data_IF_091518719734
#
_entry.id   IF_091518719734
#
_cell.length_a   1.000
_cell.length_b   1.000
_cell.length_c   1.000
_cell.angle_alpha   90.00
_cell.angle_beta   90.00
_cell.angle_gamma   90.00
#
_symmetry.space_group_name_H-M   'P 1'
#
loop_
_entity.id
_entity.type
_entity.pdbx_description
1 polymer ?
2 non-polymer ?
3 water ?
#
# COMPACT_ATOMS: atom_id res chain seq x y z
N UNK A 47 18.06 11.92 27.15
CA UNK A 47 17.79 12.20 25.74
C UNK A 47 18.61 11.29 24.89
N UNK A 48 19.72 10.77 25.36
CA UNK A 48 20.56 9.89 24.55
C UNK A 48 20.01 8.46 24.53
N UNK A 49 19.11 8.18 25.46
CA UNK A 49 18.49 6.86 25.57
C UNK A 49 17.38 6.69 24.55
N UNK A 50 16.26 7.36 24.77
CA UNK A 50 15.12 7.27 23.87
C UNK A 50 15.56 7.40 22.41
N UNK A 51 16.61 8.18 22.19
CA UNK A 51 17.13 8.38 20.84
C UNK A 51 17.89 7.15 20.34
N UNK A 52 18.51 6.47 21.28
CA UNK A 52 19.25 5.29 20.95
C UNK A 52 18.32 4.21 20.57
N UNK A 53 17.18 4.20 21.21
CA UNK A 53 16.19 3.16 20.99
C UNK A 53 15.63 3.24 19.57
N UNK A 54 15.39 4.46 19.10
CA UNK A 54 14.84 4.65 17.76
C UNK A 54 15.88 4.28 16.69
N UNK A 55 17.13 4.62 16.93
CA UNK A 55 18.23 4.25 16.06
C UNK A 55 18.41 2.73 16.00
N UNK A 56 18.40 2.12 17.17
CA UNK A 56 18.54 0.67 17.34
C UNK A 56 17.39 -0.07 16.63
N UNK A 57 16.18 0.44 16.79
CA UNK A 57 15.01 -0.11 16.09
C UNK A 57 15.20 -0.01 14.58
N UNK A 58 15.73 1.12 14.13
CA UNK A 58 15.89 1.37 12.72
C UNK A 58 16.90 0.35 12.12
N UNK A 59 17.94 0.02 12.88
CA UNK A 59 18.95 -0.87 12.36
C UNK A 59 18.42 -2.31 12.29
N UNK A 60 17.70 -2.75 13.31
CA UNK A 60 17.00 -4.02 13.25
C UNK A 60 16.11 -4.08 11.98
N UNK A 61 15.47 -2.97 11.66
CA UNK A 61 14.55 -2.93 10.54
C UNK A 61 15.28 -2.75 9.25
N UNK A 62 16.61 -2.78 9.29
CA UNK A 62 17.41 -2.79 8.06
C UNK A 62 18.07 -4.17 7.87
N UNK A 63 17.71 -5.11 8.74
CA UNK A 63 18.28 -6.46 8.73
C UNK A 63 18.28 -7.10 7.34
N UNK A 64 17.12 -7.09 6.66
CA UNK A 64 17.01 -7.80 5.41
C UNK A 64 17.69 -7.12 4.23
N UNK A 65 17.64 -5.80 4.20
CA UNK A 65 18.42 -5.09 3.19
C UNK A 65 19.94 -5.35 3.46
N UNK A 66 20.34 -5.41 4.71
CA UNK A 66 21.75 -5.55 5.02
C UNK A 66 22.28 -6.96 4.66
N UNK A 67 21.45 -7.99 4.78
CA UNK A 67 21.83 -9.33 4.41
C UNK A 67 22.01 -9.41 2.92
N UNK A 68 21.09 -8.83 2.17
CA UNK A 68 21.21 -8.76 0.72
C UNK A 68 22.45 -7.99 0.31
N UNK A 69 22.62 -6.81 0.89
CA UNK A 69 23.76 -5.96 0.59
C UNK A 69 25.07 -6.69 0.88
N UNK A 70 25.07 -7.54 1.91
CA UNK A 70 26.27 -8.29 2.28
C UNK A 70 26.67 -9.21 1.13
N UNK A 71 25.70 -9.90 0.57
CA UNK A 71 25.89 -10.78 -0.57
C UNK A 71 26.03 -10.03 -1.88
N UNK A 72 25.37 -8.87 -1.99
CA UNK A 72 25.43 -8.03 -3.18
C UNK A 72 25.48 -6.54 -2.81
N UNK A 73 26.70 -5.97 -2.71
CA UNK A 73 26.82 -4.54 -2.46
C UNK A 73 26.33 -3.70 -3.64
N UNK A 74 26.07 -4.38 -4.75
CA UNK A 74 25.53 -3.78 -5.95
C UNK A 74 24.01 -3.51 -5.85
N UNK A 75 23.36 -4.10 -4.85
CA UNK A 75 21.91 -4.37 -4.92
C UNK A 75 21.11 -3.08 -4.96
N UNK A 76 20.08 -3.08 -5.82
CA UNK A 76 19.09 -2.01 -5.83
C UNK A 76 17.82 -2.64 -5.16
N UNK A 77 17.63 -2.37 -3.88
CA UNK A 77 16.62 -3.02 -3.06
C UNK A 77 15.35 -2.18 -3.03
N UNK A 78 14.24 -2.81 -3.47
CA UNK A 78 12.93 -2.18 -3.53
C UNK A 78 11.95 -2.84 -2.56
N UNK A 79 11.33 -2.02 -1.70
CA UNK A 79 10.32 -2.47 -0.77
C UNK A 79 8.94 -2.24 -1.37
N UNK A 80 8.04 -3.20 -1.18
CA UNK A 80 6.69 -3.08 -1.70
C UNK A 80 5.65 -3.39 -0.63
N UNK A 81 4.65 -2.51 -0.50
CA UNK A 81 3.47 -2.83 0.30
C UNK A 81 2.23 -2.29 -0.41
N UNK A 82 1.06 -2.80 -0.01
CA UNK A 82 -0.22 -2.33 -0.52
C UNK A 82 -1.18 -1.94 0.63
N UNK A 83 -2.14 -1.10 0.29
CA UNK A 83 -3.27 -0.79 1.13
C UNK A 83 -4.53 -0.96 0.31
N UNK A 84 -5.65 -1.19 0.96
CA UNK A 84 -6.94 -1.17 0.31
C UNK A 84 -7.48 -2.56 -0.07
N UNK A 85 -6.91 -3.59 0.52
CA UNK A 85 -7.39 -4.94 0.31
C UNK A 85 -8.77 -5.19 0.94
N UNK A 86 -9.06 -4.52 2.04
CA UNK A 86 -10.26 -4.73 2.83
C UNK A 86 -11.53 -3.93 2.46
N UNK A 87 -11.43 -2.66 1.97
CA UNK A 87 -12.65 -1.90 1.74
C UNK A 87 -13.62 -2.53 0.73
N UNK A 88 -14.86 -2.09 0.82
CA UNK A 88 -15.91 -2.47 -0.09
C UNK A 88 -15.79 -1.68 -1.41
N UNK A 89 -15.13 -0.54 -1.36
CA UNK A 89 -15.01 0.32 -2.53
C UNK A 89 -13.61 0.92 -2.65
N UNK A 90 -13.24 1.29 -3.88
CA UNK A 90 -11.99 1.99 -4.17
C UNK A 90 -10.99 1.01 -4.81
N UNK A 91 -9.84 1.55 -5.28
CA UNK A 91 -8.75 0.73 -5.80
C UNK A 91 -7.94 0.08 -4.70
N UNK A 92 -7.08 -0.86 -5.07
CA UNK A 92 -6.06 -1.40 -4.18
C UNK A 92 -4.79 -0.66 -4.65
N UNK A 93 -4.04 -0.11 -3.73
CA UNK A 93 -2.93 0.75 -4.06
C UNK A 93 -1.66 0.17 -3.46
N UNK A 94 -0.71 -0.10 -4.36
CA UNK A 94 0.62 -0.55 -3.97
C UNK A 94 1.62 0.57 -4.17
N UNK A 95 2.60 0.65 -3.28
CA UNK A 95 3.76 1.49 -3.49
C UNK A 95 5.06 0.67 -3.54
N UNK A 96 5.94 1.01 -4.45
CA UNK A 96 7.29 0.40 -4.49
C UNK A 96 8.30 1.51 -4.31
N UNK A 97 9.25 1.30 -3.40
CA UNK A 97 10.19 2.35 -3.05
C UNK A 97 11.61 1.75 -2.97
N UNK A 98 12.58 2.47 -3.50
CA UNK A 98 14.01 2.20 -3.26
C UNK A 98 14.48 3.36 -2.41
N UNK A 99 14.87 3.08 -1.19
CA UNK A 99 15.39 4.08 -0.29
C UNK A 99 16.74 4.56 -0.81
N UNK A 100 17.04 5.83 -0.56
CA UNK A 100 18.41 6.34 -0.77
C UNK A 100 19.34 5.58 0.15
N UNK A 101 20.58 5.38 -0.27
CA UNK A 101 21.51 4.51 0.48
C UNK A 101 21.80 5.02 1.87
N UNK A 102 21.82 6.33 2.05
CA UNK A 102 22.02 6.91 3.39
C UNK A 102 20.72 7.25 4.13
N UNK A 103 19.68 6.45 3.87
CA UNK A 103 18.37 6.64 4.47
C UNK A 103 18.46 6.58 5.99
N UNK A 104 17.70 7.45 6.64
CA UNK A 104 17.67 7.55 8.07
C UNK A 104 16.33 8.14 8.48
N UNK A 105 15.25 7.56 7.97
CA UNK A 105 13.90 7.99 8.32
C UNK A 105 13.46 7.37 9.65
N UNK A 106 14.12 7.82 10.72
CA UNK A 106 13.80 7.35 12.06
C UNK A 106 12.31 7.61 12.37
N UNK A 107 11.66 6.65 12.99
CA UNK A 107 10.23 6.72 13.22
C UNK A 107 9.43 5.92 12.22
N UNK A 108 10.10 5.36 11.19
CA UNK A 108 9.42 4.47 10.26
C UNK A 108 8.90 3.19 10.96
N UNK A 114 2.22 4.85 14.58
CA UNK A 114 2.30 5.75 13.42
C UNK A 114 1.02 6.60 13.18
N UNK A 115 0.72 7.58 14.07
CA UNK A 115 -0.36 8.54 13.97
C UNK A 115 -0.19 9.55 12.78
N UNK A 116 -1.21 10.33 12.52
CA UNK A 116 -1.37 11.01 11.23
C UNK A 116 -0.35 12.13 10.92
N UNK A 117 -0.11 12.99 11.88
CA UNK A 117 0.95 13.99 11.78
C UNK A 117 2.29 13.33 11.43
N UNK A 118 2.63 12.24 12.10
CA UNK A 118 3.88 11.51 11.83
C UNK A 118 3.84 10.88 10.48
N UNK A 119 2.71 10.27 10.11
CA UNK A 119 2.56 9.68 8.78
C UNK A 119 2.75 10.71 7.67
N UNK A 120 2.17 11.88 7.84
CA UNK A 120 2.30 12.96 6.84
C UNK A 120 3.74 13.44 6.74
N UNK A 121 4.41 13.61 7.88
CA UNK A 121 5.83 14.02 7.92
C UNK A 121 6.73 13.06 7.16
N UNK A 122 6.76 11.79 7.58
CA UNK A 122 7.46 10.77 6.88
C UNK A 122 6.90 10.73 5.49
N UNK A 123 5.63 10.88 5.20
CA UNK A 123 5.32 10.78 3.80
C UNK A 123 6.04 11.87 2.99
N UNK A 124 6.05 13.11 3.47
CA UNK A 124 6.75 14.13 2.69
C UNK A 124 8.33 13.93 2.63
N UNK A 125 8.94 13.60 3.74
CA UNK A 125 10.39 13.28 3.80
C UNK A 125 10.80 12.21 2.79
N UNK A 126 10.05 11.12 2.74
CA UNK A 126 10.36 10.02 1.84
C UNK A 126 10.27 10.45 0.40
N UNK A 127 9.17 11.11 0.05
CA UNK A 127 8.98 11.65 -1.30
C UNK A 127 10.11 12.63 -1.71
N UNK A 128 10.69 13.31 -0.73
CA UNK A 128 11.74 14.32 -1.01
C UNK A 128 13.16 13.77 -1.15
N UNK A 129 13.43 12.56 -0.66
CA UNK A 129 14.81 12.07 -0.55
C UNK A 129 15.08 10.64 -1.04
N UNK A 130 14.03 9.88 -1.27
CA UNK A 130 14.15 8.50 -1.66
C UNK A 130 14.66 8.40 -3.09
N UNK A 131 15.47 7.38 -3.34
CA UNK A 131 16.02 7.14 -4.68
C UNK A 131 14.92 7.07 -5.73
N UNK A 132 13.92 6.25 -5.47
CA UNK A 132 12.79 6.15 -6.36
C UNK A 132 11.52 5.69 -5.60
N UNK A 133 10.36 6.14 -6.07
CA UNK A 133 9.09 5.55 -5.65
C UNK A 133 8.08 5.69 -6.78
N UNK A 134 7.15 4.74 -6.84
CA UNK A 134 6.08 4.74 -7.79
C UNK A 134 4.89 4.00 -7.20
N UNK A 135 3.70 4.44 -7.60
CA UNK A 135 2.44 3.86 -7.15
C UNK A 135 1.87 2.93 -8.20
N UNK A 136 1.30 1.83 -7.76
CA UNK A 136 0.60 0.91 -8.64
C UNK A 136 -0.85 0.80 -8.21
N UNK A 137 -1.76 0.96 -9.16
CA UNK A 137 -3.21 0.94 -8.87
C UNK A 137 -3.89 -0.20 -9.63
N UNK A 138 -4.68 -1.00 -8.95
CA UNK A 138 -5.63 -1.88 -9.58
C UNK A 138 -7.04 -1.44 -9.20
N UNK A 139 -7.92 -1.31 -10.19
CA UNK A 139 -9.25 -0.73 -10.04
C UNK A 139 -10.20 -1.74 -9.43
N UNK A 140 -11.33 -1.24 -8.93
CA UNK A 140 -12.39 -2.09 -8.42
C UNK A 140 -12.84 -3.10 -9.48
N UNK A 141 -12.87 -2.68 -10.72
CA UNK A 141 -13.23 -3.56 -11.83
C UNK A 141 -12.22 -4.70 -11.98
N UNK A 142 -10.93 -4.37 -11.92
CA UNK A 142 -9.90 -5.44 -11.99
C UNK A 142 -9.99 -6.37 -10.80
N UNK A 143 -10.32 -5.80 -9.63
CA UNK A 143 -10.47 -6.62 -8.45
C UNK A 143 -11.59 -7.61 -8.67
N UNK A 144 -12.69 -7.12 -9.27
CA UNK A 144 -13.83 -8.00 -9.51
C UNK A 144 -13.47 -9.08 -10.56
N UNK A 145 -12.77 -8.66 -11.61
CA UNK A 145 -12.33 -9.58 -12.66
C UNK A 145 -11.31 -10.62 -12.18
N UNK A 146 -10.28 -10.19 -11.47
CA UNK A 146 -9.14 -11.06 -11.15
C UNK A 146 -9.11 -11.62 -9.72
N UNK A 147 -10.02 -11.12 -8.87
CA UNK A 147 -10.04 -11.31 -7.41
C UNK A 147 -8.94 -10.46 -6.73
N UNK A 148 -9.10 -10.23 -5.42
CA UNK A 148 -8.34 -9.17 -4.77
C UNK A 148 -6.87 -9.53 -4.58
N UNK A 149 -6.62 -10.79 -4.29
CA UNK A 149 -5.26 -11.32 -4.26
C UNK A 149 -4.48 -11.03 -5.56
N UNK A 150 -5.06 -11.42 -6.69
CA UNK A 150 -4.37 -11.29 -7.99
C UNK A 150 -4.30 -9.83 -8.39
N UNK A 151 -5.37 -9.07 -8.10
CA UNK A 151 -5.37 -7.65 -8.38
C UNK A 151 -4.25 -6.93 -7.62
N UNK A 152 -4.01 -7.40 -6.40
CA UNK A 152 -2.92 -6.87 -5.58
C UNK A 152 -1.55 -7.14 -6.25
N UNK A 153 -1.36 -8.35 -6.78
CA UNK A 153 -0.14 -8.66 -7.56
C UNK A 153 0.01 -7.72 -8.78
N UNK A 154 -1.09 -7.44 -9.46
CA UNK A 154 -1.05 -6.51 -10.62
C UNK A 154 -0.66 -5.13 -10.15
N UNK A 155 -1.20 -4.69 -9.02
CA UNK A 155 -0.88 -3.39 -8.49
C UNK A 155 0.60 -3.29 -8.11
N UNK A 156 1.12 -4.30 -7.45
CA UNK A 156 2.52 -4.28 -7.03
C UNK A 156 3.49 -4.22 -8.25
N UNK A 157 3.23 -5.03 -9.27
CA UNK A 157 4.04 -4.98 -10.50
C UNK A 157 3.91 -3.64 -11.22
N UNK A 158 2.71 -3.10 -11.25
CA UNK A 158 2.55 -1.75 -11.81
C UNK A 158 3.40 -0.72 -11.08
N UNK A 159 3.52 -0.91 -9.76
CA UNK A 159 4.37 -0.07 -8.95
C UNK A 159 5.83 -0.23 -9.35
N UNK A 160 6.24 -1.46 -9.59
CA UNK A 160 7.63 -1.72 -10.03
C UNK A 160 7.92 -1.04 -11.39
N UNK A 161 7.00 -1.19 -12.34
CA UNK A 161 7.19 -0.65 -13.70
C UNK A 161 7.31 0.85 -13.78
N UNK A 162 6.84 1.55 -12.76
CA UNK A 162 6.82 3.01 -12.78
C UNK A 162 8.04 3.60 -12.11
N UNK A 163 8.93 2.73 -11.64
CA UNK A 163 10.14 3.17 -10.96
C UNK A 163 11.16 3.74 -11.97
N UNK A 164 11.81 4.85 -11.63
CA UNK A 164 12.87 5.41 -12.49
C UNK A 164 14.03 4.41 -12.63
N UNK A 165 14.19 3.54 -11.64
CA UNK A 165 15.30 2.60 -11.58
C UNK A 165 14.78 1.19 -11.37
N UNK A 166 15.13 0.27 -12.27
CA UNK A 166 14.75 -1.14 -12.11
C UNK A 166 15.47 -1.71 -10.89
N UNK A 167 14.72 -2.27 -9.93
CA UNK A 167 15.32 -2.92 -8.76
C UNK A 167 16.02 -4.25 -9.13
N UNK A 168 16.98 -4.67 -8.33
CA UNK A 168 17.58 -6.02 -8.49
C UNK A 168 16.97 -7.00 -7.51
N UNK A 169 16.46 -6.49 -6.38
CA UNK A 169 15.88 -7.30 -5.33
C UNK A 169 14.57 -6.64 -4.75
N UNK A 170 13.60 -7.46 -4.37
CA UNK A 170 12.35 -6.96 -3.79
C UNK A 170 12.15 -7.45 -2.35
N UNK A 171 11.81 -6.56 -1.44
CA UNK A 171 11.31 -6.96 -0.12
C UNK A 171 9.81 -6.70 -0.14
N UNK A 172 8.99 -7.72 0.10
CA UNK A 172 7.57 -7.59 -0.09
C UNK A 172 6.82 -8.03 1.17
N UNK A 173 5.78 -7.24 1.51
CA UNK A 173 4.85 -7.60 2.57
C UNK A 173 3.85 -8.70 2.17
N UNK A 174 4.07 -9.90 2.68
CA UNK A 174 3.15 -11.05 2.56
C UNK A 174 2.63 -11.29 1.16
N UNK A 175 3.54 -11.37 0.18
CA UNK A 175 3.15 -11.61 -1.21
C UNK A 175 4.36 -12.06 -2.04
N UNK A 176 4.13 -13.01 -2.94
CA UNK A 176 5.10 -13.37 -3.97
C UNK A 176 4.59 -12.91 -5.30
N UNK A 177 5.51 -12.43 -6.15
CA UNK A 177 5.21 -11.98 -7.50
C UNK A 177 5.92 -12.89 -8.53
N UNK A 178 5.15 -13.35 -9.53
CA UNK A 178 5.68 -14.19 -10.60
C UNK A 178 6.90 -13.57 -11.29
N UNK A 179 7.10 -12.27 -11.20
CA UNK A 179 8.18 -11.78 -11.99
C UNK A 179 9.45 -12.49 -11.63
N UNK A 180 10.40 -12.37 -12.52
CA UNK A 180 11.66 -13.15 -12.41
C UNK A 180 12.72 -12.70 -11.38
N UNK A 181 12.37 -11.70 -10.58
CA UNK A 181 13.28 -11.18 -9.56
C UNK A 181 13.48 -11.89 -8.21
N UNK A 182 14.70 -11.82 -7.67
CA UNK A 182 14.90 -12.32 -6.31
C UNK A 182 14.11 -11.47 -5.32
N UNK A 183 13.51 -12.12 -4.34
CA UNK A 183 12.57 -11.39 -3.49
C UNK A 183 12.40 -12.13 -2.20
N UNK A 184 12.02 -11.36 -1.19
CA UNK A 184 11.73 -11.95 0.14
C UNK A 184 10.30 -11.44 0.50
N UNK A 185 9.39 -12.39 0.66
CA UNK A 185 8.09 -12.16 1.20
C UNK A 185 8.16 -12.24 2.71
N UNK A 186 7.69 -11.20 3.37
CA UNK A 186 7.74 -11.13 4.82
C UNK A 186 6.40 -10.84 5.42
N UNK A 187 6.06 -11.64 6.42
CA UNK A 187 4.93 -11.44 7.23
C UNK A 187 5.14 -10.21 8.10
N UNK A 188 4.11 -9.33 8.13
CA UNK A 188 4.21 -8.09 8.83
C UNK A 188 5.45 -7.35 8.35
N UNK A 189 5.63 -7.34 7.04
CA UNK A 189 6.77 -6.74 6.41
C UNK A 189 7.04 -5.32 6.79
N UNK A 190 5.98 -4.53 7.01
CA UNK A 190 6.13 -3.12 7.37
C UNK A 190 6.74 -2.94 8.75
N UNK A 191 6.75 -3.97 9.58
CA UNK A 191 7.42 -3.84 10.88
C UNK A 191 8.84 -4.41 10.81
N UNK A 192 9.17 -5.12 9.74
CA UNK A 192 10.43 -5.87 9.67
C UNK A 192 11.48 -5.15 8.78
N UNK A 193 11.01 -4.29 7.85
CA UNK A 193 11.81 -3.70 6.88
C UNK A 193 11.47 -2.21 6.64
N UNK A 194 12.51 -1.38 6.73
CA UNK A 194 12.44 0.03 6.50
C UNK A 194 11.95 0.29 5.08
N UNK A 195 12.38 -0.50 4.11
CA UNK A 195 11.97 -0.28 2.72
C UNK A 195 10.47 -0.55 2.59
N UNK A 196 9.99 -1.59 3.26
CA UNK A 196 8.58 -1.94 3.18
C UNK A 196 7.73 -0.93 3.99
N UNK A 197 8.20 -0.54 5.15
CA UNK A 197 7.46 0.43 5.97
C UNK A 197 7.28 1.75 5.23
N UNK A 198 8.30 2.14 4.47
CA UNK A 198 8.24 3.38 3.69
C UNK A 198 7.14 3.23 2.64
N UNK A 199 7.18 2.12 1.94
CA UNK A 199 6.22 1.84 0.92
C UNK A 199 4.78 1.88 1.48
N UNK A 200 4.52 1.28 2.66
CA UNK A 200 3.18 1.23 3.18
C UNK A 200 2.68 2.61 3.60
N UNK A 201 3.55 3.44 4.13
CA UNK A 201 3.21 4.79 4.49
C UNK A 201 2.81 5.57 3.28
N UNK A 202 3.63 5.50 2.24
CA UNK A 202 3.34 6.24 1.01
C UNK A 202 2.07 5.75 0.30
N UNK A 203 1.86 4.44 0.30
CA UNK A 203 0.64 3.84 -0.25
C UNK A 203 -0.60 4.32 0.49
N UNK A 204 -0.53 4.35 1.82
CA UNK A 204 -1.58 4.80 2.68
C UNK A 204 -2.03 6.23 2.36
N UNK A 205 -1.10 7.19 2.40
CA UNK A 205 -1.45 8.57 2.11
C UNK A 205 -2.09 8.70 0.73
N UNK A 206 -1.51 8.01 -0.26
CA UNK A 206 -2.08 8.06 -1.60
C UNK A 206 -3.52 7.54 -1.66
N UNK A 207 -3.76 6.36 -1.09
CA UNK A 207 -5.10 5.81 -1.13
C UNK A 207 -6.13 6.69 -0.37
N UNK A 208 -5.76 7.13 0.82
CA UNK A 208 -6.61 8.06 1.57
C UNK A 208 -6.93 9.38 0.82
N UNK A 209 -5.92 9.99 0.19
CA UNK A 209 -6.12 11.17 -0.67
C UNK A 209 -7.09 10.83 -1.81
N UNK A 210 -6.85 9.68 -2.45
CA UNK A 210 -7.70 9.22 -3.54
C UNK A 210 -9.20 9.14 -3.08
N UNK A 211 -9.44 8.49 -1.96
CA UNK A 211 -10.79 8.29 -1.47
C UNK A 211 -11.42 9.60 -1.02
N UNK A 212 -10.58 10.52 -0.54
CA UNK A 212 -11.01 11.85 -0.20
C UNK A 212 -11.45 12.61 -1.45
N UNK A 213 -10.68 12.49 -2.53
CA UNK A 213 -11.07 13.11 -3.80
C UNK A 213 -12.43 12.51 -4.24
N UNK A 214 -12.53 11.19 -4.13
CA UNK A 214 -13.73 10.48 -4.53
C UNK A 214 -14.98 11.00 -3.83
N UNK A 215 -14.86 11.28 -2.53
CA UNK A 215 -16.00 11.70 -1.72
C UNK A 215 -16.57 13.07 -2.14
N UNK A 216 -15.77 13.86 -2.83
CA UNK A 216 -16.24 15.12 -3.37
C UNK A 216 -17.26 14.91 -4.49
N UNK A 217 -16.97 13.97 -5.40
CA UNK A 217 -17.88 13.66 -6.49
C UNK A 217 -19.03 12.73 -6.08
N UNK A 218 -18.89 12.03 -4.95
CA UNK A 218 -19.88 11.04 -4.51
C UNK A 218 -20.06 11.14 -2.99
N UNK A 219 -20.65 12.25 -2.50
CA UNK A 219 -20.68 12.56 -1.08
C UNK A 219 -21.52 11.60 -0.23
N UNK A 220 -22.47 10.97 -0.87
CA UNK A 220 -23.48 10.15 -0.18
C UNK A 220 -22.90 8.94 0.54
N UNK A 221 -21.88 8.31 -0.05
CA UNK A 221 -21.30 7.08 0.51
C UNK A 221 -20.43 7.26 1.74
N UNK A 222 -19.92 8.48 1.99
CA UNK A 222 -19.16 8.77 3.18
C UNK A 222 -17.68 8.36 3.04
N UNK A 223 -17.18 8.33 1.81
CA UNK A 223 -15.84 7.89 1.48
C UNK A 223 -14.72 8.59 2.25
N UNK A 224 -14.89 9.88 2.51
CA UNK A 224 -13.87 10.67 3.19
C UNK A 224 -13.71 10.22 4.63
N UNK A 225 -14.76 9.63 5.20
CA UNK A 225 -14.69 9.11 6.54
C UNK A 225 -14.34 7.58 6.55
N UNK A 226 -15.00 6.79 5.70
CA UNK A 226 -14.87 5.33 5.77
C UNK A 226 -13.84 4.71 4.83
N UNK A 227 -13.27 5.51 3.94
CA UNK A 227 -12.24 5.07 3.00
C UNK A 227 -12.69 3.87 2.19
N UNK A 228 -14.00 3.71 2.08
CA UNK A 228 -14.55 2.58 1.37
C UNK A 228 -15.04 1.40 2.15
N UNK A 229 -14.80 1.36 3.47
CA UNK A 229 -15.26 0.21 4.27
C UNK A 229 -16.76 0.21 4.29
N UNK A 230 -17.36 -0.97 4.44
CA UNK A 230 -18.85 -1.05 4.31
C UNK A 230 -19.57 -0.76 5.61
N UNK A 231 -19.42 0.45 6.08
CA UNK A 231 -20.09 0.88 7.31
C UNK A 231 -21.61 0.96 7.02
N UNK A 232 -22.39 1.05 8.08
CA UNK A 232 -23.84 1.19 7.99
C UNK A 232 -24.20 2.39 7.07
N UNK A 233 -23.54 3.54 7.26
CA UNK A 233 -23.73 4.72 6.39
C UNK A 233 -23.49 4.41 4.90
N UNK A 234 -22.38 3.75 4.64
CA UNK A 234 -22.01 3.36 3.28
C UNK A 234 -23.09 2.40 2.69
N UNK A 235 -23.48 1.41 3.47
CA UNK A 235 -24.45 0.43 3.01
C UNK A 235 -25.81 1.08 2.78
N UNK A 236 -26.21 2.04 3.64
CA UNK A 236 -27.47 2.72 3.47
C UNK A 236 -27.43 3.58 2.22
N UNK A 237 -26.27 4.20 1.90
CA UNK A 237 -26.19 4.97 0.67
C UNK A 237 -26.39 4.07 -0.54
N UNK A 238 -25.80 2.87 -0.49
CA UNK A 238 -25.99 1.90 -1.56
C UNK A 238 -27.47 1.51 -1.73
N UNK A 239 -28.14 1.18 -0.62
CA UNK A 239 -29.58 0.91 -0.62
C UNK A 239 -30.35 2.06 -1.32
N UNK A 240 -29.87 3.28 -1.12
CA UNK A 240 -30.58 4.46 -1.57
C UNK A 240 -30.35 4.82 -3.05
N UNK A 241 -29.11 4.91 -3.48
CA UNK A 241 -28.81 5.32 -4.86
C UNK A 241 -28.00 4.30 -5.64
N UNK A 242 -27.85 3.10 -5.09
CA UNK A 242 -27.13 2.05 -5.76
C UNK A 242 -25.61 2.19 -5.73
N UNK A 243 -24.95 1.23 -6.36
CA UNK A 243 -23.51 1.22 -6.38
C UNK A 243 -23.02 2.11 -7.51
N UNK A 244 -21.71 2.35 -7.58
CA UNK A 244 -21.11 3.08 -8.65
C UNK A 244 -19.82 2.36 -9.06
N UNK A 245 -19.06 2.96 -9.96
CA UNK A 245 -17.94 2.25 -10.60
C UNK A 245 -16.79 1.89 -9.63
N UNK A 246 -16.70 2.54 -8.48
CA UNK A 246 -15.65 2.19 -7.49
C UNK A 246 -16.05 1.03 -6.59
N UNK A 247 -17.32 0.64 -6.60
CA UNK A 247 -17.75 -0.48 -5.76
C UNK A 247 -17.28 -1.81 -6.26
N UNK A 248 -16.89 -2.67 -5.33
CA UNK A 248 -16.36 -3.97 -5.67
C UNK A 248 -17.49 -5.00 -5.67
N UNK A 249 -17.94 -5.41 -6.85
CA UNK A 249 -19.11 -6.28 -6.95
C UNK A 249 -18.84 -7.68 -6.40
N UNK A 250 -17.59 -8.10 -6.41
CA UNK A 250 -17.20 -9.39 -5.90
C UNK A 250 -17.14 -9.46 -4.37
N UNK A 251 -17.19 -8.30 -3.71
CA UNK A 251 -17.14 -8.25 -2.24
C UNK A 251 -18.50 -8.33 -1.61
N UNK A 252 -18.64 -9.21 -0.64
CA UNK A 252 -19.79 -9.14 0.25
C UNK A 252 -19.69 -7.83 1.06
N UNK A 253 -20.82 -7.22 1.40
CA UNK A 253 -22.21 -7.72 1.22
C UNK A 253 -22.84 -7.32 -0.10
N UNK A 254 -22.11 -6.60 -0.96
CA UNK A 254 -22.62 -6.27 -2.24
C UNK A 254 -22.92 -7.52 -3.09
N UNK A 255 -22.01 -8.49 -3.06
CA UNK A 255 -22.13 -9.72 -3.83
C UNK A 255 -23.51 -10.35 -3.66
N UNK A 256 -23.89 -10.62 -2.42
CA UNK A 256 -25.17 -11.23 -2.10
C UNK A 256 -26.37 -10.30 -2.41
N UNK A 257 -26.18 -9.00 -2.24
CA UNK A 257 -27.23 -8.02 -2.55
C UNK A 257 -27.54 -7.97 -4.06
N UNK A 258 -26.51 -8.12 -4.89
CA UNK A 258 -26.73 -8.16 -6.34
C UNK A 258 -27.53 -9.41 -6.74
N UNK A 259 -27.21 -10.53 -6.12
CA UNK A 259 -27.92 -11.79 -6.35
C UNK A 259 -29.43 -11.66 -6.15
N UNK A 260 -29.81 -11.31 -4.94
CA UNK A 260 -31.18 -11.14 -4.58
C UNK A 260 -31.89 -10.15 -5.46
N UNK A 261 -31.17 -9.20 -6.03
CA UNK A 261 -31.73 -8.22 -6.90
C UNK A 261 -32.01 -8.85 -8.26
N UNK A 262 -31.11 -9.67 -8.76
CA UNK A 262 -31.30 -10.35 -10.03
C UNK A 262 -32.38 -11.42 -9.91
N UNK A 263 -32.45 -12.10 -8.76
CA UNK A 263 -33.48 -13.12 -8.50
C UNK A 263 -34.88 -12.49 -8.54
#
# INVERSE_FOLDING_TARGET
MGSMTLTIKEVTQLINAVNTIEELENHECFLDERKGVQNAIARRRKALEKEQALKEKYVEMTYFENEILKEHPNAIICGIDEVGRGPLAGPVVACATILNSNHNYLGLDDSKKVPVTKRLELNEALKNEVTAFAYGIATAEEIDEFNIYKATQIAMQRAIDGLSVQPTHLLIDAMTLDNALPQVSLIKGDARSVSIAAASIMAKVFRDDYMTQLSKDYPEYGFEKNAGYGTKQHLLAIDDIGIMKEHRKSFEPIKSLLLEHHHHHH
#
